data_IF_039151403182
#
_entry.id   IF_039151403182
#
_cell.length_a   1.000
_cell.length_b   1.000
_cell.length_c   1.000
_cell.angle_alpha   90.00
_cell.angle_beta   90.00
_cell.angle_gamma   90.00
#
_symmetry.space_group_name_H-M   'P 1'
#
loop_
_entity.id
_entity.type
_entity.pdbx_description
1 polymer ?
#
# COMPACT_ATOMS: atom_id res chain seq x y z
N UNK A 1 -15.20 -11.71 9.01
CA UNK A 1 -15.18 -12.75 8.14
C UNK A 1 -13.33 -12.32 7.62
N UNK A 2 -12.88 -13.52 7.87
CA UNK A 2 -11.32 -13.53 6.92
C UNK A 2 -11.49 -12.80 6.12
N UNK A 3 -10.15 -12.51 5.26
CA UNK A 3 -10.32 -11.62 4.02
C UNK A 3 -9.79 -12.88 3.33
N UNK A 4 -11.01 -13.09 2.07
CA UNK A 4 -10.71 -14.24 1.17
C UNK A 4 -10.63 -13.39 -0.26
N UNK A 5 -11.59 -12.37 -0.80
CA UNK A 5 -11.34 -11.54 -1.49
C UNK A 5 -10.29 -10.82 -1.37
N UNK A 6 -9.71 -9.76 -2.77
CA UNK A 6 -8.26 -8.50 -2.75
C UNK A 6 -7.69 -8.58 -1.48
N UNK A 7 -7.17 -9.26 -1.28
CA UNK A 7 -6.39 -9.99 -0.17
C UNK A 7 -5.13 -8.34 -0.49
N UNK A 8 -4.94 -7.82 0.67
CA UNK A 8 -3.95 -6.68 0.63
C UNK A 8 -2.01 -7.36 0.40
N UNK A 9 -1.32 -6.62 -0.90
CA UNK A 9 -0.06 -7.20 -0.59
C UNK A 9 0.35 -6.09 -0.27
N UNK A 10 1.27 -6.02 0.65
CA UNK A 10 2.25 -5.05 1.32
C UNK A 10 3.65 -5.20 0.59
N UNK A 11 4.29 -3.86 -0.29
CA UNK A 11 5.75 -3.94 -0.49
C UNK A 11 6.79 -3.81 0.67
N UNK A 12 7.94 -4.58 1.33
CA UNK A 12 9.22 -4.64 1.67
C UNK A 12 9.66 -3.32 1.32
N UNK A 13 9.26 -2.07 1.99
CA UNK A 13 9.53 -1.23 1.37
C UNK A 13 11.30 -0.90 2.03
N UNK A 14 12.24 -1.50 2.04
CA UNK A 14 13.84 -1.51 2.29
C UNK A 14 13.87 -2.20 0.59
N UNK A 15 13.36 -3.17 -0.04
CA UNK A 15 13.10 -3.34 -1.87
C UNK A 15 12.65 -2.23 -2.93
N UNK A 16 11.81 -1.34 -2.17
CA UNK A 16 11.49 -0.30 -2.94
C UNK A 16 12.69 0.56 -3.95
N UNK A 17 12.85 0.56 -4.96
CA UNK A 17 13.88 1.64 -5.61
C UNK A 17 13.27 2.90 -6.27
N UNK A 18 13.43 4.05 -5.33
CA UNK A 18 12.96 5.29 -4.98
C UNK A 18 12.77 6.07 -6.59
N UNK A 19 13.97 5.58 -7.25
CA UNK A 19 14.59 6.30 -8.30
C UNK A 19 13.23 5.94 -9.82
N UNK A 20 12.73 5.10 -9.30
CA UNK A 20 11.48 3.77 -10.23
C UNK A 20 10.25 4.42 -9.81
N UNK A 21 10.19 4.93 -8.60
CA UNK A 21 8.71 5.37 -8.11
C UNK A 21 7.95 6.61 -9.53
N UNK A 22 6.88 6.74 -9.62
CA UNK A 22 6.22 7.49 -10.77
C UNK A 22 5.41 8.44 -9.83
N UNK A 23 5.71 10.15 -9.63
CA UNK A 23 4.89 10.49 -9.24
C UNK A 23 4.16 10.82 -9.73
N UNK A 24 2.56 10.37 -9.76
CA UNK A 24 1.55 10.83 -10.62
C UNK A 24 0.91 11.40 -9.86
N UNK A 25 0.25 12.67 -10.62
CA UNK A 25 -1.35 13.80 -10.49
C UNK A 25 -2.51 12.81 -10.25
N UNK A 26 -3.36 12.70 -9.57
CA UNK A 26 -5.01 12.25 -9.89
C UNK A 26 -5.83 13.29 -9.52
N UNK A 27 -6.10 13.84 -10.81
CA UNK A 27 -7.46 14.77 -10.50
C UNK A 27 -8.74 14.08 -9.91
N UNK A 28 -9.11 14.40 -8.93
CA UNK A 28 -10.54 13.95 -8.15
C UNK A 28 -11.71 14.88 -8.40
N UNK A 29 -10.79 16.30 -8.44
CA UNK A 29 -12.10 16.76 -9.06
C UNK A 29 -11.35 18.31 -9.57
N UNK A 30 -12.06 19.39 -10.59
CA UNK A 30 -10.77 19.95 -11.24
C UNK A 30 -10.61 20.91 -10.03
N UNK A 31 -10.66 21.24 -9.10
CA UNK A 31 -10.17 21.91 -8.00
C UNK A 31 -9.53 21.52 -6.83
N UNK A 32 -9.39 19.65 -6.96
CA UNK A 32 -8.33 19.09 -6.16
C UNK A 32 -7.96 18.23 -7.21
N UNK A 33 -6.66 17.91 -6.77
CA UNK A 33 -5.26 17.52 -7.30
C UNK A 33 -4.55 16.54 -5.88
N UNK A 34 -5.01 15.09 -6.16
CA UNK A 34 -4.28 14.49 -5.26
C UNK A 34 -2.54 13.97 -5.84
N UNK A 35 -2.32 13.42 -5.39
CA UNK A 35 -0.50 13.14 -5.57
C UNK A 35 -0.28 11.66 -4.50
N UNK A 36 -0.61 11.18 -6.06
CA UNK A 36 0.53 9.53 -5.38
C UNK A 36 1.50 9.19 -6.16
N UNK A 37 2.30 8.29 -5.42
CA UNK A 37 3.47 7.73 -5.99
C UNK A 37 3.20 6.37 -6.06
N UNK A 38 3.63 5.84 -7.11
CA UNK A 38 3.10 4.80 -7.85
C UNK A 38 5.03 4.05 -8.02
N UNK A 39 4.85 2.94 -7.46
CA UNK A 39 5.89 1.69 -7.96
C UNK A 39 6.20 1.40 -9.18
N UNK A 40 6.67 1.68 -9.88
CA UNK A 40 7.17 0.71 -11.79
C UNK A 40 7.16 -0.27 -11.35
N UNK A 41 6.98 -1.20 -11.88
CA UNK A 41 7.23 -3.26 -11.78
C UNK A 41 8.82 -3.38 -11.72
N UNK A 42 9.62 -3.61 -10.79
CA UNK A 42 10.75 -3.82 -10.36
C UNK A 42 11.02 -5.72 -9.71
N UNK A 43 11.81 -6.34 -10.08
CA UNK A 43 12.21 -7.80 -10.35
C UNK A 43 12.46 -7.69 -8.51
N UNK A 44 13.15 -6.77 -8.23
CA UNK A 44 13.85 -6.66 -6.74
C UNK A 44 12.60 -6.36 -5.68
N UNK A 45 11.72 -6.41 -5.95
CA UNK A 45 10.65 -5.69 -4.93
C UNK A 45 10.12 -6.88 -4.64
N UNK A 46 9.95 -6.77 -3.22
CA UNK A 46 9.51 -8.40 -2.07
C UNK A 46 8.55 -7.92 -1.45
N UNK A 47 7.19 -8.87 -2.21
CA UNK A 47 5.74 -8.59 -1.99
C UNK A 47 5.30 -9.96 -0.60
N UNK A 48 4.63 -9.14 0.23
CA UNK A 48 3.96 -10.27 1.67
C UNK A 48 2.56 -9.76 1.28
N UNK A 49 2.15 -10.74 1.96
CA UNK A 49 0.69 -10.67 2.11
C UNK A 49 -0.07 -11.43 3.46
N UNK A 50 -0.87 -11.68 4.02
CA UNK A 50 -1.14 -12.38 5.29
C UNK A 50 -2.66 -13.39 4.49
N UNK A 51 -2.50 -14.86 4.89
CA UNK A 51 -3.42 -15.82 3.88
C UNK A 51 -4.76 -15.84 5.27
N UNK A 52 -5.45 -15.54 4.52
CA UNK A 52 -7.20 -15.47 5.40
C UNK A 52 -6.71 -14.62 7.10
N UNK A 53 -6.56 -13.39 6.79
CA UNK A 53 -6.08 -12.39 7.54
C UNK A 53 -7.71 -12.42 8.39
N UNK A 54 -7.08 -12.21 9.50
CA UNK A 54 -8.54 -12.57 10.14
C UNK A 54 -8.87 -10.82 10.66
N UNK A 55 -10.03 -10.65 11.14
CA UNK A 55 -10.65 -9.28 11.66
C UNK A 55 -9.87 -8.30 12.29
N UNK A 56 -9.15 -9.19 13.32
CA UNK A 56 -8.75 -8.70 14.70
C UNK A 56 -6.86 -8.91 14.34
N UNK A 57 -6.55 -8.62 12.83
CA UNK A 57 -4.79 -8.94 12.68
C UNK A 57 -4.75 -7.65 11.60
N UNK A 58 -4.27 -6.55 12.80
CA UNK A 58 -3.69 -5.83 12.03
C UNK A 58 -2.27 -5.39 11.05
N UNK A 59 -2.44 -4.51 10.28
CA UNK A 59 -0.83 -4.18 9.58
C UNK A 59 -1.06 -3.08 9.74
N UNK A 60 0.57 -2.88 10.12
CA UNK A 60 0.99 -1.80 10.48
C UNK A 60 2.36 -1.43 9.72
N UNK A 61 2.44 -0.11 8.81
CA UNK A 61 3.92 -0.26 7.76
C UNK A 61 3.38 1.22 7.44
N UNK A 62 4.83 2.06 7.24
CA UNK A 62 5.10 3.65 7.06
C UNK A 62 4.82 3.73 5.26
N UNK A 63 3.62 4.34 5.16
CA UNK A 63 3.27 4.76 3.97
C UNK A 63 4.13 5.85 3.68
N UNK A 64 4.66 6.58 4.56
CA UNK A 64 5.63 8.32 3.80
C UNK A 64 6.86 8.64 4.74
N UNK A 65 7.68 8.59 4.66
CA UNK A 65 8.73 9.33 5.55
C UNK A 65 9.06 10.82 4.60
N UNK A 66 9.01 11.64 5.59
CA UNK A 66 9.90 12.95 4.40
C UNK A 66 11.57 12.88 4.80
N UNK A 67 11.80 12.03 5.38
CA UNK A 67 13.66 11.75 5.42
C UNK A 67 13.81 11.08 3.89
N UNK A 68 14.88 12.26 2.97
CA UNK A 68 15.07 11.51 1.95
C UNK A 68 15.99 10.53 2.15
N UNK A 69 16.60 10.98 3.04
CA UNK A 69 18.48 9.52 3.10
C UNK A 69 17.67 8.30 3.69
N UNK A 70 15.99 7.94 3.80
CA UNK A 70 15.51 6.63 4.58
C UNK A 70 15.74 6.01 2.91
N UNK A 71 16.16 4.20 3.52
CA UNK A 71 15.60 3.36 2.47
C UNK A 71 14.11 3.23 1.87
N UNK A 72 13.49 3.67 3.04
CA UNK A 72 12.18 2.97 3.35
C UNK A 72 11.02 3.91 3.17
N UNK A 73 11.41 4.86 2.23
CA UNK A 73 10.28 6.52 2.23
C UNK A 73 8.68 5.72 2.33
N UNK A 74 8.73 5.18 0.84
CA UNK A 74 7.23 4.78 0.50
C UNK A 74 7.20 3.25 0.96
N UNK A 75 6.31 2.87 1.29
CA UNK A 75 5.86 1.52 1.14
C UNK A 75 4.69 0.82 0.18
N UNK A 76 4.71 0.82 -1.08
CA UNK A 76 3.66 0.17 -1.46
C UNK A 76 3.20 -0.77 -1.70
N UNK A 77 1.62 -0.31 -1.39
CA UNK A 77 0.18 -1.21 -1.12
C UNK A 77 -0.36 -1.54 -2.43
N UNK A 78 -0.71 -2.72 -2.86
CA UNK A 78 -2.36 -3.08 -3.62
C UNK A 78 -3.19 -4.02 -3.24
N UNK A 79 -4.60 -4.03 -3.41
CA UNK A 79 -5.24 -5.33 -3.38
C UNK A 79 -5.70 -5.99 -4.48
N UNK A 80 -5.02 -7.15 -4.69
CA UNK A 80 -5.18 -8.09 -5.40
C UNK A 80 -5.94 -9.24 -5.40
N UNK A 81 -6.30 -9.95 -6.42
CA UNK A 81 -6.97 -11.56 -6.18
C UNK A 81 -6.20 -12.43 -6.21
N UNK A 82 -5.84 -13.46 -5.24
CA UNK A 82 -5.19 -14.78 -5.69
C UNK A 82 -5.65 -15.86 -6.41
N UNK A 83 -7.82 -15.96 -6.65
CA UNK A 83 -7.61 -17.12 -7.13
C UNK A 83 -8.10 -16.54 -8.40
N UNK A 84 -8.22 -15.28 -8.72
CA UNK A 84 -9.16 -14.66 -9.56
C UNK A 84 -10.29 -13.46 -9.52
N UNK A 85 -10.70 -12.27 -10.27
CA UNK A 85 -11.98 -12.05 -9.81
C UNK A 85 -12.90 -13.08 -9.47
N UNK A 86 -14.04 -12.45 -9.06
CA UNK A 86 -15.44 -13.17 -8.09
C UNK A 86 -15.43 -15.11 -8.23
N UNK A 87 -14.03 -15.83 -7.43
CA UNK A 87 -14.42 -16.76 -6.96
C UNK A 87 -15.11 -16.55 -5.37
N UNK A 88 -14.59 -15.66 -5.01
CA UNK A 88 -15.07 -14.63 -3.60
C UNK A 88 -16.23 -14.73 -2.92
N UNK A 89 -16.96 -15.60 -2.48
CA UNK A 89 -18.19 -15.41 -2.22
C UNK A 89 -18.48 -13.72 -1.08
N UNK A 90 -17.57 -13.76 -0.12
CA UNK A 90 -17.82 -12.68 0.23
C UNK A 90 -17.18 -11.32 -0.13
N UNK A 91 -17.13 -9.92 -0.21
CA UNK A 91 -16.44 -9.22 -0.38
C UNK A 91 -15.45 -8.68 1.05
N UNK A 92 -14.12 -8.34 0.55
CA UNK A 92 -13.37 -7.75 1.46
C UNK A 92 -14.16 -6.50 2.34
N UNK A 93 -14.27 -6.07 3.72
CA UNK A 93 -14.16 -4.84 4.19
C UNK A 93 -12.96 -4.72 4.83
N UNK A 94 -12.45 -3.62 5.04
CA UNK A 94 -11.60 -2.51 5.81
C UNK A 94 -11.65 -1.42 6.02
N UNK A 95 -10.59 -1.15 6.85
CA UNK A 95 -10.50 0.07 7.65
C UNK A 95 -9.31 0.83 7.53
N UNK A 96 -8.85 1.58 7.24
CA UNK A 96 -7.50 2.77 6.94
C UNK A 96 -7.41 3.36 8.42
N UNK A 97 -6.21 3.82 8.95
CA UNK A 97 -6.15 4.64 9.88
C UNK A 97 -4.88 5.01 9.36
N UNK A 98 -4.65 6.06 9.44
CA UNK A 98 -3.27 7.21 9.10
C UNK A 98 -3.02 7.89 10.20
N UNK A 99 -2.01 7.45 10.80
CA UNK A 99 -1.08 8.21 12.11
C UNK A 99 -0.08 9.18 11.43
N UNK A 100 0.00 10.33 11.45
CA UNK A 100 0.94 10.97 11.53
C UNK A 100 1.98 11.66 12.45
N UNK A 101 3.19 11.42 12.39
CA UNK A 101 4.00 12.25 13.50
C UNK A 101 4.51 13.19 12.69
N UNK A 102 4.50 14.14 13.71
CA UNK A 102 5.07 15.69 13.34
C UNK A 102 6.11 16.10 14.31
N UNK A 103 7.04 16.41 14.12
CA UNK A 103 8.32 17.05 15.07
C UNK A 103 8.29 18.37 15.30
N UNK A 104 9.20 19.13 15.94
CA UNK A 104 9.52 20.42 15.78
C UNK A 104 11.04 20.16 15.00
N UNK A 105 11.14 21.71 14.40
CA UNK A 105 12.05 22.18 13.74
C UNK A 105 13.12 22.24 14.58
#
# INVERSE_FOLDING_TARGET
>A
HPVEDCSLAICDASTVQHNKCIHGDFIITPDYISQTNYAAPCKEQVWYWVSNQQPNEALLFKQHDTDESSNTRYCPHTAFWKDGPRKCSRPRQSIEVRVLVVFDK
#
